data_IF_718605072665
#
_entry.id   IF_718605072665
#
_cell.length_a   1.000
_cell.length_b   1.000
_cell.length_c   1.000
_cell.angle_alpha   90.00
_cell.angle_beta   90.00
_cell.angle_gamma   90.00
#
_symmetry.space_group_name_H-M   'P 1'
#
loop_
_entity.id
_entity.type
_entity.pdbx_description
1 polymer ?
#
# COMPACT_ATOMS: atom_id res chain seq x y z
N UNK A 1 -46.45 -25.65 23.55
CA UNK A 1 -45.50 -25.36 24.53
C UNK A 1 -43.94 -25.46 24.35
N UNK A 2 -43.25 -24.96 24.72
CA UNK A 2 -41.40 -24.89 24.65
C UNK A 2 -40.47 -25.97 23.51
N UNK A 3 -40.33 -24.96 22.48
CA UNK A 3 -38.81 -24.57 22.14
C UNK A 3 -37.77 -25.65 22.85
N UNK A 4 -37.10 -26.31 22.01
CA UNK A 4 -35.41 -25.92 22.04
C UNK A 4 -34.42 -25.48 20.95
N UNK A 5 -34.55 -24.43 20.95
CA UNK A 5 -33.58 -23.82 20.11
C UNK A 5 -32.27 -23.81 21.54
N UNK A 6 -31.25 -24.35 21.52
CA UNK A 6 -30.27 -24.41 22.16
C UNK A 6 -29.36 -23.04 22.51
N UNK A 7 -29.53 -22.54 23.26
CA UNK A 7 -28.71 -20.93 23.11
C UNK A 7 -27.09 -21.20 23.41
N UNK A 8 -26.37 -22.02 22.28
CA UNK A 8 -25.33 -21.04 22.40
C UNK A 8 -24.10 -20.71 20.62
N UNK A 9 -24.89 -20.08 20.26
CA UNK A 9 -23.96 -19.29 18.92
C UNK A 9 -23.80 -18.13 19.27
N UNK A 10 -23.17 -17.49 20.33
CA UNK A 10 -22.64 -16.35 20.81
C UNK A 10 -21.70 -15.36 19.57
N UNK A 11 -22.41 -15.41 18.50
CA UNK A 11 -21.62 -14.54 17.39
C UNK A 11 -21.18 -13.34 18.09
N UNK A 12 -19.81 -13.44 17.75
CA UNK A 12 -19.00 -12.56 18.14
C UNK A 12 -19.28 -11.11 17.62
N UNK A 13 -19.98 -9.75 18.06
CA UNK A 13 -20.17 -8.85 17.26
C UNK A 13 -19.08 -7.96 17.52
N UNK A 14 -18.53 -7.34 16.48
CA UNK A 14 -17.79 -5.93 16.44
C UNK A 14 -18.58 -4.68 17.19
N UNK A 15 -17.42 -4.13 16.97
CA UNK A 15 -17.75 -2.74 17.59
C UNK A 15 -18.76 -2.12 16.85
N UNK A 16 -19.28 -2.15 15.38
CA UNK A 16 -20.01 -2.06 14.44
C UNK A 16 -21.32 -3.00 14.86
N UNK A 17 -21.87 -3.75 15.37
CA UNK A 17 -22.66 -5.28 15.38
C UNK A 17 -22.57 -5.66 14.09
N UNK A 18 -21.47 -5.61 13.38
CA UNK A 18 -21.77 -6.85 12.38
C UNK A 18 -21.06 -8.22 12.99
N UNK A 19 -21.43 -9.44 12.90
CA UNK A 19 -20.49 -10.54 13.60
C UNK A 19 -19.34 -10.11 12.50
N UNK A 20 -18.65 -11.12 13.23
CA UNK A 20 -17.06 -11.21 12.70
C UNK A 20 -16.17 -12.75 12.64
N UNK A 21 -15.35 -12.64 11.53
CA UNK A 21 -15.14 -11.99 10.41
C UNK A 21 -16.51 -12.77 9.67
N UNK A 22 -17.94 -11.44 9.44
CA UNK A 22 -18.57 -11.90 8.10
C UNK A 22 -18.29 -11.19 6.82
N UNK A 23 -19.30 -11.06 6.40
CA UNK A 23 -19.16 -10.81 4.53
C UNK A 23 -19.09 -8.82 5.23
N UNK A 24 -18.83 -8.19 4.20
CA UNK A 24 -19.20 -6.62 4.47
C UNK A 24 -20.30 -6.40 4.01
N UNK A 25 -21.07 -5.44 5.38
CA UNK A 25 -22.32 -5.00 4.86
C UNK A 25 -22.39 -3.32 4.82
N UNK A 26 -23.44 -2.90 3.96
CA UNK A 26 -23.41 -1.73 3.88
C UNK A 26 -23.37 -0.40 4.81
N UNK A 27 -23.74 -1.18 5.70
CA UNK A 27 -23.52 -0.02 7.46
C UNK A 27 -22.70 0.00 7.64
N UNK A 28 -21.29 -1.09 7.37
CA UNK A 28 -19.92 -1.07 8.61
C UNK A 28 -19.41 0.20 7.74
N UNK A 29 -18.28 0.54 8.45
CA UNK A 29 -17.33 1.69 8.38
C UNK A 29 -16.41 1.52 6.75
N UNK A 30 -15.97 2.54 6.17
CA UNK A 30 -14.29 2.22 5.14
C UNK A 30 -13.15 2.58 6.54
N UNK A 31 -12.42 1.24 6.83
CA UNK A 31 -10.91 1.63 7.13
C UNK A 31 -10.44 2.14 6.15
N UNK A 32 -9.59 3.01 6.45
CA UNK A 32 -8.57 4.21 5.88
C UNK A 32 -7.30 3.85 6.45
N UNK A 33 -6.28 3.65 6.21
CA UNK A 33 -4.93 3.57 6.72
C UNK A 33 -3.74 4.16 6.01
N UNK A 34 -2.89 4.92 6.58
CA UNK A 34 -1.64 5.71 6.41
C UNK A 34 -0.42 5.54 7.39
N UNK A 35 0.87 5.84 7.08
CA UNK A 35 1.75 5.53 8.19
C UNK A 35 1.73 6.76 9.04
N UNK A 36 0.71 7.79 8.86
CA UNK A 36 0.80 8.91 9.49
C UNK A 36 -0.51 10.11 9.20
N UNK A 37 -0.21 11.11 8.95
CA UNK A 37 -1.00 12.18 8.42
C UNK A 37 -1.58 12.98 7.09
N UNK A 38 -0.16 12.15 6.79
CA UNK A 38 -0.61 12.76 5.18
C UNK A 38 -1.69 11.88 4.66
N UNK A 39 -1.82 10.54 4.87
CA UNK A 39 -3.41 10.22 4.38
C UNK A 39 -4.51 10.59 4.41
N UNK A 40 -4.73 12.02 5.25
CA UNK A 40 -5.86 12.55 5.53
C UNK A 40 -6.85 12.70 3.85
N UNK A 41 -5.45 13.37 3.20
CA UNK A 41 -5.67 14.36 1.94
C UNK A 41 -6.34 12.91 1.43
N UNK A 42 -6.73 11.48 1.53
CA UNK A 42 -7.58 10.58 1.15
C UNK A 42 -8.71 10.58 1.52
N UNK A 43 -8.45 10.75 2.94
CA UNK A 43 -9.78 10.82 3.96
C UNK A 43 -10.79 11.59 3.24
N UNK A 44 -10.24 12.91 2.99
CA UNK A 44 -11.16 14.12 2.50
C UNK A 44 -11.60 14.14 1.50
N UNK A 45 -10.99 13.28 -0.12
CA UNK A 45 -11.49 13.21 -0.73
C UNK A 45 -12.59 12.11 -0.86
N UNK A 46 -12.31 10.86 0.16
CA UNK A 46 -13.18 10.32 0.29
C UNK A 46 -14.53 11.02 0.73
N UNK A 47 -14.43 11.44 1.88
CA UNK A 47 -15.83 12.26 2.91
C UNK A 47 -16.26 13.12 1.67
N UNK A 48 -15.71 13.62 0.86
CA UNK A 48 -15.94 14.65 -0.26
C UNK A 48 -16.87 13.94 -1.44
N UNK A 49 -16.72 12.84 -1.78
CA UNK A 49 -16.90 11.98 -2.81
C UNK A 49 -18.41 11.48 -2.37
N UNK A 50 -18.46 10.28 -1.03
CA UNK A 50 -18.68 9.73 -0.18
C UNK A 50 -19.47 10.19 0.83
N UNK A 51 -20.40 11.28 1.20
CA UNK A 51 -20.84 11.82 2.19
C UNK A 51 -21.56 11.37 2.88
N UNK A 52 -22.26 10.12 2.14
CA UNK A 52 -22.66 8.88 3.22
C UNK A 52 -21.94 8.26 4.13
N UNK A 53 -20.78 8.10 3.57
CA UNK A 53 -20.06 6.94 4.19
C UNK A 53 -19.15 7.15 5.47
N UNK A 54 -19.40 6.20 6.71
CA UNK A 54 -18.54 6.17 7.97
C UNK A 54 -16.78 6.10 7.17
N UNK A 55 -16.71 6.70 7.93
CA UNK A 55 -14.52 6.47 8.17
C UNK A 55 -14.30 6.53 9.00
N UNK A 56 -13.42 5.30 9.54
CA UNK A 56 -12.45 4.90 10.52
C UNK A 56 -10.79 5.55 9.58
N UNK A 57 -10.22 6.12 10.34
CA UNK A 57 -8.80 6.80 9.64
C UNK A 57 -7.68 6.46 11.20
N UNK A 58 -7.04 5.22 10.21
CA UNK A 58 -5.88 5.01 11.10
C UNK A 58 -4.32 5.66 10.24
N UNK A 59 -4.14 6.24 11.67
CA UNK A 59 -2.40 6.77 10.80
C UNK A 59 -1.41 5.87 12.14
N UNK A 60 -0.28 5.21 11.42
CA UNK A 60 0.27 4.75 12.26
C UNK A 60 1.80 5.73 12.76
N UNK A 61 1.13 6.94 13.35
CA UNK A 61 2.22 7.84 14.01
C UNK A 61 3.55 7.34 14.89
N UNK A 62 3.11 6.29 15.60
CA UNK A 62 4.26 5.62 16.30
C UNK A 62 5.15 5.00 15.69
N UNK A 63 5.12 4.60 14.60
CA UNK A 63 5.89 3.29 13.31
C UNK A 63 6.44 4.25 12.22
N UNK A 64 5.74 5.74 11.84
CA UNK A 64 6.27 6.29 11.05
C UNK A 64 7.14 6.92 11.26
N UNK A 65 7.78 7.77 10.20
CA UNK A 65 7.52 7.68 8.66
C UNK A 65 8.03 6.46 8.38
N UNK A 66 7.15 5.98 7.58
CA UNK A 66 7.59 4.54 6.52
C UNK A 66 8.08 4.60 5.31
N UNK A 67 8.55 6.02 4.80
CA UNK A 67 9.31 6.79 3.34
C UNK A 67 11.05 5.71 3.62
N UNK A 68 11.73 5.67 5.27
CA UNK A 68 13.17 5.35 4.98
C UNK A 68 12.60 3.72 5.15
N UNK A 69 11.84 2.86 6.17
CA UNK A 69 11.83 2.17 6.18
C UNK A 69 12.46 1.04 5.09
N UNK A 70 12.94 -0.34 5.68
CA UNK A 70 12.83 -1.44 4.93
C UNK A 70 11.66 -1.88 3.99
N UNK A 71 11.03 -2.54 3.39
CA UNK A 71 9.75 -2.60 2.75
C UNK A 71 9.35 -4.00 3.61
N UNK A 72 10.02 -4.78 4.17
CA UNK A 72 9.56 -6.24 4.92
C UNK A 72 8.84 -5.47 6.54
N UNK A 73 9.57 -4.14 6.81
CA UNK A 73 9.23 -3.71 8.53
C UNK A 73 8.00 -2.68 7.84
N UNK A 74 7.77 -1.74 6.78
CA UNK A 74 7.17 -1.40 6.43
C UNK A 74 5.67 -2.58 6.16
N UNK A 75 5.41 -3.62 5.22
CA UNK A 75 4.80 -4.85 5.13
C UNK A 75 4.02 -5.39 6.69
N UNK A 76 5.51 -5.51 7.49
CA UNK A 76 4.77 -5.89 8.41
C UNK A 76 3.91 -4.93 9.27
N UNK A 77 4.55 -3.65 9.66
CA UNK A 77 3.77 -2.56 10.32
C UNK A 77 1.65 -2.39 9.41
N UNK A 78 2.00 -2.33 7.94
CA UNK A 78 0.67 -2.33 7.57
C UNK A 78 -0.16 -3.30 7.39
N UNK A 79 0.13 -4.29 7.55
CA UNK A 79 -0.64 -5.19 7.54
C UNK A 79 -1.56 -5.80 9.29
N UNK A 80 -0.31 -5.22 10.09
CA UNK A 80 -1.03 -5.35 11.24
C UNK A 80 -2.35 -4.40 11.38
N UNK A 81 -2.01 -2.85 10.80
CA UNK A 81 -3.35 -2.13 10.88
C UNK A 81 -4.08 -2.70 10.58
N UNK A 82 -3.93 -3.48 9.09
CA UNK A 82 -4.75 -3.69 7.96
C UNK A 82 -5.78 -5.06 9.13
N UNK A 83 -4.86 -5.94 9.40
CA UNK A 83 -5.67 -7.09 10.51
C UNK A 83 -6.88 -6.69 10.99
N UNK A 84 -6.00 -5.60 12.07
CA UNK A 84 -6.84 -5.02 13.40
C UNK A 84 -8.13 -4.02 12.33
N UNK A 85 -8.15 -3.88 11.86
CA UNK A 85 -9.56 -3.26 10.83
C UNK A 85 -10.42 -3.64 10.02
N UNK A 86 -9.47 -5.00 9.90
CA UNK A 86 -10.29 -6.15 9.46
C UNK A 86 -11.70 -6.49 10.70
N UNK A 87 -10.26 -6.81 11.43
CA UNK A 87 -11.10 -7.43 13.07
C UNK A 87 -12.13 -6.22 13.89
N UNK A 88 -12.04 -5.31 12.91
CA UNK A 88 -13.20 -4.38 13.55
C UNK A 88 -14.26 -4.15 13.06
N UNK A 89 -14.07 -5.09 11.76
CA UNK A 89 -15.42 -5.29 11.23
C UNK A 89 -16.10 -4.56 9.94
N UNK A 90 -14.76 -3.30 8.98
CA UNK A 90 -14.68 -2.60 7.93
C UNK A 90 -15.35 -3.18 6.95
N UNK A 91 -15.84 -2.82 6.48
CA UNK A 91 -16.96 -3.20 4.51
C UNK A 91 -15.64 -3.00 3.79
N UNK A 92 -14.38 -2.47 4.12
CA UNK A 92 -13.85 -1.84 2.54
C UNK A 92 -12.36 -1.24 3.29
N UNK A 93 -11.06 -1.05 2.56
CA UNK A 93 -10.28 -0.91 2.96
C UNK A 93 -9.62 0.09 2.13
N UNK A 94 -8.89 0.57 2.82
CA UNK A 94 -8.34 2.33 1.66
C UNK A 94 -6.51 2.09 2.48
N UNK A 95 -5.91 1.98 1.48
CA UNK A 95 -4.17 2.11 1.79
C UNK A 95 -4.13 3.88 1.21
N UNK A 96 -3.88 4.04 2.54
CA UNK A 96 -3.55 5.55 1.93
C UNK A 96 -2.45 6.12 2.15
N UNK A 97 -1.58 5.36 1.89
CA UNK A 97 0.03 5.36 2.30
C UNK A 97 0.14 4.84 0.86
N UNK A 98 1.13 6.09 0.23
CA UNK A 98 2.27 5.43 -1.31
C UNK A 98 3.12 3.91 -0.79
N UNK A 99 3.72 3.96 0.36
CA UNK A 99 5.01 3.76 0.86
C UNK A 99 4.40 2.11 1.31
N UNK A 100 3.21 2.44 1.52
CA UNK A 100 2.11 0.71 1.98
C UNK A 100 1.92 -0.16 1.11
N UNK A 101 1.23 0.68 0.23
CA UNK A 101 0.08 0.53 -1.01
C UNK A 101 1.43 -0.53 -2.19
N UNK A 102 2.54 0.38 -1.97
CA UNK A 102 4.03 -0.37 -2.54
C UNK A 102 4.45 -1.88 -2.10
N UNK A 103 4.65 -2.02 -0.25
CA UNK A 103 5.21 -2.77 0.14
C UNK A 103 4.01 -4.31 0.18
N UNK A 104 2.29 -4.14 0.71
CA UNK A 104 1.35 -4.64 0.42
C UNK A 104 0.47 -5.45 -0.38
N UNK A 105 0.24 -4.31 -1.08
CA UNK A 105 -1.45 -4.44 -2.13
C UNK A 105 -1.29 -6.35 -2.73
N UNK A 106 -0.19 -6.45 -2.92
CA UNK A 106 -1.26 -8.16 -3.08
C UNK A 106 -1.22 -9.00 -2.40
N UNK A 107 -0.43 -8.79 -0.93
CA UNK A 107 -0.19 -9.67 0.09
C UNK A 107 -1.98 -9.20 0.66
N UNK A 108 -2.39 -7.75 0.34
CA UNK A 108 -3.61 -7.19 1.06
C UNK A 108 -4.72 -8.04 0.15
N UNK A 109 -4.85 -7.96 -1.23
CA UNK A 109 -5.81 -8.81 -2.01
C UNK A 109 -5.85 -10.20 -1.90
N UNK A 110 -4.94 -10.90 -1.62
CA UNK A 110 -5.24 -12.15 -1.07
C UNK A 110 -5.90 -12.59 0.11
N UNK A 111 -4.86 -11.43 1.03
CA UNK A 111 -5.65 -12.23 2.37
C UNK A 111 -6.83 -11.18 3.19
N UNK A 112 -7.46 -10.30 2.15
CA UNK A 112 -9.01 -9.74 2.54
C UNK A 112 -9.92 -9.97 1.45
N UNK A 113 -9.24 -9.03 0.40
CA UNK A 113 -10.78 -9.38 -0.94
C UNK A 113 -11.12 -10.78 -1.34
N UNK A 114 -9.91 -11.50 -1.48
CA UNK A 114 -10.19 -13.16 -1.46
C UNK A 114 -10.42 -13.97 -1.03
N UNK A 115 -10.48 -13.81 0.40
CA UNK A 115 -10.64 -14.27 1.51
C UNK A 115 -12.32 -13.82 2.20
N UNK A 116 -12.31 -12.67 2.57
CA UNK A 116 -12.96 -12.17 2.78
C UNK A 116 -13.94 -11.60 2.33
N UNK A 117 -14.22 -10.93 0.91
CA UNK A 117 -14.67 -10.50 0.31
C UNK A 117 -14.70 -9.10 0.34
N UNK A 118 -13.95 -8.19 1.39
CA UNK A 118 -13.12 -7.23 1.17
C UNK A 118 -12.83 -6.42 0.45
N UNK A 119 -13.35 -5.59 -0.49
CA UNK A 119 -12.49 -4.17 -0.97
C UNK A 119 -11.15 -4.16 -0.80
N UNK A 120 -10.21 -3.88 -1.20
CA UNK A 120 -8.85 -3.29 -1.40
C UNK A 120 -8.75 -2.08 -2.06
N UNK A 121 -8.75 -1.18 -1.81
CA UNK A 121 -8.72 -0.01 -2.38
C UNK A 121 -7.46 1.05 -2.49
N UNK A 122 -6.26 1.30 -2.88
CA UNK A 122 -4.98 2.05 -2.90
C UNK A 122 -4.54 2.93 -3.76
N UNK A 123 -3.50 3.85 -3.07
CA UNK A 123 -3.30 4.97 -4.02
C UNK A 123 -2.81 5.30 -5.36
N UNK A 124 -1.60 3.71 -5.92
CA UNK A 124 -0.93 3.52 -7.09
C UNK A 124 -1.63 3.72 -8.06
N UNK A 125 -2.71 2.11 -8.34
CA UNK A 125 -2.94 2.19 -9.72
C UNK A 125 -3.76 3.47 -10.30
N UNK A 126 -4.64 4.01 -8.84
CA UNK A 126 -5.51 5.46 -9.36
C UNK A 126 -4.69 6.39 -9.91
N UNK A 127 -3.55 6.71 -9.66
CA UNK A 127 -2.83 7.66 -9.94
C UNK A 127 -2.06 7.30 -11.43
N UNK A 128 -1.94 6.33 -11.30
CA UNK A 128 -0.96 5.81 -12.98
C UNK A 128 -2.02 5.82 -13.74
N UNK A 129 -3.25 5.20 -13.79
CA UNK A 129 -4.29 5.41 -14.69
C UNK A 129 -4.78 6.35 -15.41
N UNK A 130 -4.55 7.71 -14.36
CA UNK A 130 -4.74 8.80 -14.58
C UNK A 130 -3.57 9.86 -14.94
N UNK A 131 -2.40 9.24 -14.82
CA UNK A 131 -1.25 9.64 -15.53
C UNK A 131 -1.24 9.41 -17.04
N UNK A 132 -1.30 8.13 -17.38
CA UNK A 132 -1.48 7.04 -18.80
C UNK A 132 -2.39 8.28 -18.94
N UNK A 133 -3.70 8.80 -18.50
CA UNK A 133 -4.60 9.40 -19.55
C UNK A 133 -4.16 10.89 -19.76
N UNK A 134 -3.21 11.27 -19.09
CA UNK A 134 -3.00 13.00 -19.27
C UNK A 134 -2.22 13.54 -19.67
N UNK A 135 -0.92 12.39 -19.84
CA UNK A 135 0.35 12.76 -20.76
C UNK A 135 -0.08 12.71 -22.28
N UNK A 136 0.34 13.89 -23.07
CA UNK A 136 0.60 13.88 -24.49
C UNK A 136 1.71 13.24 -24.99
N UNK A 137 3.16 13.60 -24.12
CA UNK A 137 4.43 12.50 -24.68
C UNK A 137 4.78 11.42 -24.45
N UNK A 138 4.09 10.91 -24.09
CA UNK A 138 4.78 9.61 -23.00
C UNK A 138 5.20 9.64 -21.96
N UNK A 139 6.02 10.53 -21.34
CA UNK A 139 6.88 10.92 -20.71
C UNK A 139 6.66 11.07 -19.16
N UNK A 140 6.77 10.42 -17.83
CA UNK A 140 5.87 11.04 -16.84
C UNK A 140 6.38 10.50 -15.59
N UNK A 141 6.69 11.42 -14.86
CA UNK A 141 7.51 11.76 -13.83
C UNK A 141 7.04 11.38 -12.80
N UNK A 142 7.46 10.32 -11.66
CA UNK A 142 7.23 9.98 -10.38
C UNK A 142 7.77 10.50 -9.32
N UNK A 143 7.15 11.43 -8.25
CA UNK A 143 8.04 12.17 -7.26
C UNK A 143 7.43 10.86 -6.26
N UNK A 144 8.38 10.75 -5.17
CA UNK A 144 7.77 9.68 -3.79
C UNK A 144 8.83 9.53 -2.68
N UNK A 145 8.21 9.13 -1.92
CA UNK A 145 9.89 8.35 -0.77
C UNK A 145 10.67 7.61 -1.34
N UNK A 146 11.81 7.61 -0.79
CA UNK A 146 13.17 6.44 -1.36
C UNK A 146 12.66 5.13 -1.26
N UNK A 147 11.76 4.61 -0.24
CA UNK A 147 11.11 3.30 0.21
C UNK A 147 10.03 3.02 -1.28
N UNK A 148 9.08 4.29 -1.37
CA UNK A 148 7.87 3.97 -2.68
C UNK A 148 8.88 4.27 -3.78
N UNK A 149 10.09 4.16 -4.18
CA UNK A 149 10.77 4.49 -5.31
C UNK A 149 11.69 3.33 -5.55
N UNK A 150 12.08 3.18 -4.34
CA UNK A 150 13.15 1.43 -4.18
C UNK A 150 12.52 0.56 -4.76
N UNK A 151 10.85 0.43 -3.97
CA UNK A 151 10.38 -0.65 -4.39
C UNK A 151 10.31 -0.78 -6.07
N UNK A 152 10.13 0.27 -7.09
CA UNK A 152 9.31 0.03 -8.47
C UNK A 152 8.31 0.09 -8.55
N UNK A 153 7.31 -0.10 -7.71
CA UNK A 153 5.84 -0.42 -7.82
C UNK A 153 4.71 0.65 -8.62
N UNK A 154 5.44 1.76 -8.72
CA UNK A 154 4.88 2.61 -10.03
C UNK A 154 5.18 2.07 -11.50
N UNK A 155 6.95 1.62 -11.56
CA UNK A 155 7.14 1.47 -13.08
C UNK A 155 6.50 -0.47 -13.19
N UNK A 156 6.39 -1.26 -11.98
CA UNK A 156 5.39 -2.40 -11.70
C UNK A 156 4.09 -1.99 -12.63
N UNK A 157 3.12 -1.11 -11.93
CA UNK A 157 2.19 -0.89 -12.56
C UNK A 157 1.82 -0.09 -13.73
N UNK A 158 3.13 0.89 -14.38
CA UNK A 158 3.16 1.18 -15.86
C UNK A 158 3.45 -0.21 -16.80
N UNK A 159 3.73 -1.34 -16.27
CA UNK A 159 4.24 -2.49 -16.96
C UNK A 159 3.26 -2.52 -18.34
N UNK A 160 1.75 -2.48 -18.20
CA UNK A 160 0.79 -2.96 -19.43
C UNK A 160 0.74 -1.67 -20.62
N UNK A 161 1.18 -0.60 -20.40
CA UNK A 161 1.86 0.61 -20.97
C UNK A 161 3.41 0.85 -21.44
N UNK A 162 4.26 -0.30 -21.76
CA UNK A 162 5.72 -0.21 -22.42
C UNK A 162 6.26 0.92 -23.20
N UNK A 163 5.31 1.57 -24.09
CA UNK A 163 5.69 2.67 -25.25
C UNK A 163 5.81 4.19 -23.96
N UNK A 164 5.16 4.19 -22.35
CA UNK A 164 5.43 5.28 -21.71
C UNK A 164 7.10 5.10 -21.17
N UNK A 165 7.41 6.25 -21.29
CA UNK A 165 9.16 6.31 -20.49
C UNK A 165 8.23 7.08 -18.95
N UNK A 166 9.38 6.26 -17.91
CA UNK A 166 9.09 6.87 -16.54
C UNK A 166 10.29 6.93 -15.75
N UNK A 167 9.80 8.38 -15.24
CA UNK A 167 11.50 9.20 -14.64
C UNK A 167 11.06 9.21 -12.98
N UNK A 168 11.54 7.94 -12.44
CA UNK A 168 11.10 7.69 -10.62
C UNK A 168 12.33 8.75 -9.82
N UNK A 169 11.63 9.66 -9.28
CA UNK A 169 12.63 10.69 -8.41
C UNK A 169 12.36 10.68 -6.36
N UNK A 170 13.63 10.26 -6.28
CA UNK A 170 12.99 10.22 -4.59
C UNK A 170 13.01 11.12 -3.67
N UNK A 171 12.52 12.23 -3.06
CA UNK A 171 12.23 13.29 -2.75
C UNK A 171 12.46 13.20 -0.72
N UNK A 172 13.00 12.80 -0.05
CA UNK A 172 13.14 12.27 1.19
C UNK A 172 12.44 13.87 2.35
N UNK A 173 13.34 14.56 1.67
CA UNK A 173 13.01 16.07 2.59
C UNK A 173 11.64 16.45 2.45
N UNK A 174 10.79 15.99 1.77
CA UNK A 174 9.51 16.88 1.45
C UNK A 174 8.42 16.37 2.40
N UNK A 175 8.75 15.10 3.16
CA UNK A 175 7.88 15.04 3.57
C UNK A 175 8.05 15.53 5.56
N UNK A 176 9.53 16.14 5.30
CA UNK A 176 9.45 16.92 6.86
C UNK A 176 9.29 18.42 6.37
N UNK A 177 9.07 18.77 5.31
CA UNK A 177 9.17 20.26 5.19
C UNK A 177 7.37 20.42 5.69
N UNK A 178 6.86 19.22 4.50
CA UNK A 178 5.14 19.47 5.08
C UNK A 178 5.10 18.82 6.48
N UNK A 179 5.26 18.46 7.58
CA UNK A 179 5.26 18.01 8.92
C UNK A 179 5.35 18.95 9.72
N UNK A 180 6.47 19.93 9.25
CA UNK A 180 6.89 21.05 10.01
C UNK A 180 6.30 22.29 9.43
N UNK A 181 5.18 22.29 8.03
CA UNK A 181 4.49 23.22 7.89
C UNK A 181 4.96 24.25 6.99
N UNK A 182 5.96 23.88 6.59
CA UNK A 182 6.76 24.48 5.82
C UNK A 182 6.53 24.71 4.38
N UNK A 183 5.38 25.03 3.72
CA UNK A 183 5.13 25.08 2.37
C UNK A 183 5.25 25.95 1.39
N UNK A 184 6.42 27.02 1.73
CA UNK A 184 6.65 27.81 0.79
C UNK A 184 8.12 28.33 1.71
N UNK A 185 8.96 29.75 0.78
CA UNK A 185 10.31 30.02 1.06
C UNK A 185 11.61 29.47 0.96
N UNK A 186 12.98 30.32 0.25
CA UNK A 186 14.00 29.80 -0.44
C UNK A 186 14.67 28.28 -0.34
N UNK A 187 14.64 27.71 0.90
CA UNK A 187 15.27 26.57 1.10
C UNK A 187 14.52 25.53 0.62
N UNK A 188 12.97 25.65 0.96
CA UNK A 188 12.17 24.57 0.02
C UNK A 188 12.16 24.98 -1.48
N UNK A 189 12.38 25.74 -2.01
CA UNK A 189 12.37 26.00 -3.62
C UNK A 189 13.54 24.97 -3.70
N UNK A 190 14.90 25.90 -3.05
CA UNK A 190 16.17 25.54 -3.60
C UNK A 190 15.99 23.65 -3.69
N UNK A 191 15.52 22.91 -2.51
CA UNK A 191 15.17 21.62 -2.44
C UNK A 191 13.90 21.05 -3.76
N UNK A 192 13.40 21.76 -4.18
CA UNK A 192 12.09 21.23 -4.78
C UNK A 192 12.62 21.34 -6.27
N UNK A 193 13.45 22.30 -6.35
CA UNK A 193 14.35 22.61 -7.86
C UNK A 193 16.08 21.63 -8.09
N UNK A 194 16.28 21.12 -6.86
CA UNK A 194 16.99 20.23 -7.17
C UNK A 194 16.69 18.47 -7.08
N UNK A 195 15.43 18.40 -6.64
CA UNK A 195 14.81 17.09 -7.15
C UNK A 195 14.23 17.32 -8.40
N UNK A 196 13.74 18.23 -8.33
CA UNK A 196 13.02 18.24 -10.07
C UNK A 196 13.53 18.60 -11.17
N UNK A 197 14.94 18.84 -11.49
CA UNK A 197 16.05 18.59 -12.48
C UNK A 197 16.09 17.42 -13.19
N UNK A 198 16.01 15.82 -12.57
CA UNK A 198 15.81 14.53 -13.45
C UNK A 198 14.57 14.10 -13.83
N UNK A 199 13.53 15.18 -13.60
CA UNK A 199 12.35 14.93 -14.11
C UNK A 199 11.94 15.91 -15.07
N UNK A 200 12.69 17.11 -15.50
CA UNK A 200 12.38 18.15 -16.31
C UNK A 200 13.41 17.47 -17.44
N UNK A 201 15.27 16.57 -17.09
CA UNK A 201 15.51 16.28 -18.58
C UNK A 201 15.03 15.08 -19.14
N UNK A 202 14.49 14.59 -18.40
CA UNK A 202 13.24 13.32 -19.06
C UNK A 202 12.47 13.60 -19.98
N UNK A 203 11.93 15.54 -19.79
CA UNK A 203 10.85 15.98 -20.56
C UNK A 203 9.86 15.33 -19.99
N UNK A 204 9.39 15.16 -18.85
CA UNK A 204 8.27 14.16 -18.65
C UNK A 204 7.06 15.94 -18.35
N UNK A 205 5.96 15.68 -19.16
CA UNK A 205 4.58 16.51 -19.25
C UNK A 205 3.71 16.38 -18.52
N UNK A 206 3.87 15.22 -17.31
CA UNK A 206 2.83 14.46 -16.49
C UNK A 206 3.82 14.08 -15.51
N UNK A 207 3.37 14.75 -13.76
CA UNK A 207 4.11 14.11 -12.86
C UNK A 207 3.28 13.40 -11.74
N UNK A 208 3.29 12.33 -11.43
CA UNK A 208 2.80 11.71 -10.07
C UNK A 208 3.42 12.52 -9.04
N UNK A 209 2.40 12.83 -7.83
CA UNK A 209 2.42 13.35 -6.57
C UNK A 209 2.60 12.02 -5.77
N UNK A 210 3.21 10.79 -5.61
CA UNK A 210 3.47 9.51 -5.30
C UNK A 210 3.43 9.19 -3.61
N UNK A 211 3.36 10.57 -2.77
CA UNK A 211 3.23 10.98 -1.71
C UNK A 211 2.09 11.78 -1.01
N UNK A 212 1.37 11.25 -0.01
CA UNK A 212 0.28 12.00 0.28
C UNK A 212 0.37 13.40 1.26
N UNK A 213 1.79 13.42 1.53
CA UNK A 213 2.12 14.90 1.89
C UNK A 213 2.14 15.80 0.65
N UNK A 214 2.67 15.21 -0.59
CA UNK A 214 3.26 16.32 -1.43
C UNK A 214 1.98 17.11 -2.29
N UNK A 215 1.01 16.84 -1.78
CA UNK A 215 -0.42 17.63 -2.20
C UNK A 215 -0.32 18.98 -1.76
N UNK A 216 0.26 19.42 -0.68
CA UNK A 216 0.55 20.42 0.09
C UNK A 216 1.90 21.40 -0.66
N UNK A 217 2.89 20.28 -1.02
CA UNK A 217 3.46 21.45 -2.27
C UNK A 217 3.23 21.11 -3.13
N UNK A 218 2.07 21.34 -3.49
CA UNK A 218 1.76 21.50 -5.48
C UNK A 218 1.97 22.71 -5.90
N UNK A 219 2.09 23.78 -5.04
CA UNK A 219 2.10 25.43 -5.11
C UNK A 219 3.91 25.12 -5.92
N UNK A 220 4.92 24.84 -4.98
CA UNK A 220 6.06 25.17 -5.21
C UNK A 220 6.41 24.19 -6.57
N UNK A 221 5.86 22.95 -6.64
CA UNK A 221 6.13 21.84 -7.87
C UNK A 221 5.83 22.40 -8.82
N UNK A 222 4.56 23.39 -8.97
CA UNK A 222 3.82 23.70 -9.59
C UNK A 222 4.81 24.98 -10.41
N UNK A 223 4.95 25.84 -9.42
CA UNK A 223 6.41 26.48 -10.28
C UNK A 223 7.41 26.16 -10.37
N UNK A 224 8.38 25.72 -9.96
CA UNK A 224 9.33 25.08 -11.10
C UNK A 224 9.06 24.28 -12.73
N UNK A 225 8.01 23.22 -12.52
CA UNK A 225 7.88 22.78 -13.61
C UNK A 225 7.34 23.12 -14.74
N UNK A 226 6.75 24.34 -14.29
CA UNK A 226 5.77 25.40 -15.45
C UNK A 226 4.43 24.48 -15.56
N UNK A 227 3.73 25.83 -16.22
CA UNK A 227 2.36 25.30 -16.78
C UNK A 227 2.36 24.01 -17.94
N UNK A 228 3.39 23.70 -18.22
CA UNK A 228 3.27 22.83 -19.40
C UNK A 228 3.08 21.28 -18.58
N UNK A 229 2.89 21.33 -17.63
CA UNK A 229 3.38 19.66 -16.46
C UNK A 229 1.81 19.69 -16.43
N UNK A 230 1.12 18.74 -15.84
CA UNK A 230 0.31 18.17 -15.55
C UNK A 230 0.75 17.93 -14.29
N UNK A 231 0.39 18.08 -13.06
CA UNK A 231 0.36 17.33 -11.66
C UNK A 231 -1.12 16.08 -11.43
N UNK A 232 -0.39 15.35 -11.15
CA UNK A 232 -1.49 13.83 -10.61
C UNK A 232 -1.33 13.60 -8.93
N UNK A 233 -2.54 13.98 -8.85
CA UNK A 233 -2.51 13.42 -7.12
C UNK A 233 -3.39 12.21 -6.89
N UNK A 234 -3.16 11.32 -6.05
CA UNK A 234 -3.62 10.18 -5.40
C UNK A 234 -5.24 9.98 -5.19
N UNK A 235 -4.89 11.39 -4.27
CA UNK A 235 -6.17 11.18 -3.51
C UNK A 235 -8.01 10.96 -4.36
N UNK A 236 -8.41 11.91 -5.15
CA UNK A 236 -9.21 11.97 -5.68
C UNK A 236 -9.79 10.82 -7.25
N UNK A 237 -8.56 10.25 -7.08
CA UNK A 237 -8.78 8.63 -8.01
C UNK A 237 -8.82 7.75 -7.05
N UNK A 238 -8.20 7.83 -5.54
CA UNK A 238 -8.45 6.42 -4.80
C UNK A 238 -10.09 6.83 -4.28
N UNK A 239 -10.47 8.27 -4.34
CA UNK A 239 -12.45 8.13 -3.68
C UNK A 239 -13.05 7.66 -5.28
N UNK A 240 -12.69 7.90 -6.52
CA UNK A 240 -13.18 7.62 -7.67
C UNK A 240 -12.91 5.90 -7.54
N UNK A 241 -12.34 5.27 -6.98
CA UNK A 241 -12.27 4.09 -6.85
C UNK A 241 -12.92 3.40 -6.12
N UNK A 242 -12.87 3.58 -5.28
CA UNK A 242 -13.78 3.51 -3.80
C UNK A 242 -15.02 3.24 -3.90
N UNK A 243 -15.60 4.73 -4.59
CA UNK A 243 -17.19 4.32 -4.96
C UNK A 243 -17.47 3.07 -6.09
N UNK A 244 -16.19 3.18 -7.15
CA UNK A 244 -16.77 1.61 -8.23
C UNK A 244 -16.95 0.26 -7.11
N UNK A 245 -15.75 0.65 -6.49
CA UNK A 245 -15.92 -0.74 -5.27
C UNK A 245 -16.94 -1.29 -4.62
N UNK A 246 -17.53 -0.16 -4.20
CA UNK A 246 -18.31 -0.54 -3.15
C UNK A 246 -20.16 -0.09 -4.13
N UNK A 247 -19.80 0.54 -5.43
CA UNK A 247 -20.85 -0.02 -6.01
C UNK A 247 -21.16 -1.44 -6.48
N UNK A 248 -19.93 -1.63 -7.19
CA UNK A 248 -20.08 -3.27 -7.84
C UNK A 248 -20.17 -4.38 -6.97
N UNK A 249 -20.18 -4.01 -5.46
CA UNK A 249 -20.29 -4.63 -4.79
C UNK A 249 -21.52 -4.83 -3.80
N UNK A 250 -22.47 -3.89 -4.46
CA UNK A 250 -23.64 -3.12 -3.49
C UNK A 250 -23.62 -3.17 -1.80
N UNK A 251 -22.54 -2.29 -1.97
CA UNK A 251 -21.77 -2.10 -0.10
C UNK A 251 -22.10 -0.74 -0.08
N UNK A 252 -22.94 0.48 -0.87
CA UNK A 252 -22.84 1.58 -0.43
C UNK A 252 -23.78 1.76 0.75
N UNK A 253 -23.79 2.41 1.65
CA UNK A 253 -24.50 2.94 2.70
C UNK A 253 -26.02 3.41 2.19
N UNK A 254 -27.01 2.95 2.82
CA UNK A 254 -28.61 3.47 2.01
C UNK A 254 -29.05 4.01 3.26
N UNK A 255 -28.63 4.18 4.44
CA UNK A 255 -29.37 5.30 5.62
C UNK A 255 -28.84 6.61 5.82
N UNK A 256 -30.03 7.27 5.68
CA UNK A 256 -29.84 8.81 5.55
C UNK A 256 -29.10 9.31 6.87
N UNK A 257 -28.59 8.61 7.59
CA UNK A 257 -28.23 9.60 9.19
C UNK A 257 -26.83 9.82 8.46
N UNK A 258 -26.41 10.77 9.03
CA UNK A 258 -25.09 11.68 9.17
C UNK A 258 -24.01 10.65 9.62
N UNK A 259 -23.11 10.06 8.80
CA UNK A 259 -21.90 9.59 9.37
C UNK A 259 -21.10 10.29 10.20
N UNK A 260 -21.14 9.83 11.19
CA UNK A 260 -19.93 9.68 12.43
C UNK A 260 -18.51 9.08 11.88
N UNK A 261 -17.97 10.38 12.02
CA UNK A 261 -15.93 9.79 11.76
C UNK A 261 -15.43 9.37 12.46
N UNK A 262 -14.34 8.61 12.50
CA UNK A 262 -13.54 8.43 13.59
C UNK A 262 -11.83 8.49 12.99
N UNK A 263 -11.50 8.98 14.01
CA UNK A 263 -9.48 9.74 13.63
C UNK A 263 -8.93 8.72 14.54
N UNK A 264 -7.91 7.85 14.52
CA UNK A 264 -7.36 7.08 15.40
C UNK A 264 -5.92 7.46 15.00
N UNK A 265 -5.08 7.26 16.53
CA UNK A 265 -3.55 7.75 16.17
C UNK A 265 -2.97 6.30 16.73
N UNK A 266 -1.69 5.69 16.50
CA UNK A 266 -1.14 4.85 17.37
C UNK A 266 0.20 5.36 18.27
N UNK A 267 0.72 6.75 17.73
CA UNK A 267 1.65 7.90 18.28
C UNK A 267 0.60 9.11 19.23
N UNK A 268 1.12 10.32 19.50
CA UNK A 268 0.68 10.84 20.09
C UNK A 268 -0.59 11.67 18.87
N UNK A 269 -2.05 11.65 19.94
CA UNK A 269 -3.17 12.49 19.89
C UNK A 269 -3.39 14.09 19.21
N UNK A 270 -2.62 14.69 20.35
CA UNK A 270 -2.32 16.33 20.13
C UNK A 270 -1.46 16.59 18.91
N UNK A 271 -0.17 15.86 18.75
CA UNK A 271 0.51 16.33 17.65
C UNK A 271 -0.26 15.75 16.16
N UNK A 272 -0.93 15.12 16.42
CA UNK A 272 -1.61 13.91 14.94
C UNK A 272 -2.96 15.48 14.73
N UNK A 273 -3.39 15.79 15.92
CA UNK A 273 -4.46 16.81 15.61
C UNK A 273 -4.15 18.07 15.48
N UNK A 274 -2.66 18.44 15.77
CA UNK A 274 -1.59 19.97 15.70
C UNK A 274 -2.02 19.89 13.57
N UNK A 275 -1.42 18.74 13.48
CA UNK A 275 -1.00 18.18 11.85
C UNK A 275 -1.83 18.32 11.13
N UNK A 276 -2.99 17.57 11.49
CA UNK A 276 -3.95 17.16 10.54
C UNK A 276 -5.08 18.21 10.15
N UNK A 277 -5.42 19.24 11.17
CA UNK A 277 -6.26 20.85 10.84
C UNK A 277 -5.77 21.25 9.51
N UNK A 278 -4.12 21.01 9.00
CA UNK A 278 -3.31 21.57 7.39
C UNK A 278 -4.31 20.58 6.27
N UNK A 279 -4.36 19.26 6.86
CA UNK A 279 -5.12 18.44 5.74
C UNK A 279 -6.49 18.16 5.19
N UNK A 280 -6.77 17.78 6.31
CA UNK A 280 -8.58 18.31 6.16
C UNK A 280 -9.20 19.75 6.58
N UNK A 281 -9.14 20.65 7.37
CA UNK A 281 -9.68 21.88 7.69
C UNK A 281 -10.37 21.46 9.16
N UNK A 282 -11.48 22.51 9.43
CA UNK A 282 -12.05 22.23 10.45
C UNK A 282 -12.65 20.77 10.65
N UNK A 283 -12.78 19.89 9.87
CA UNK A 283 -13.13 18.37 9.87
C UNK A 283 -12.79 17.90 11.13
N UNK A 284 -11.99 18.05 11.92
CA UNK A 284 -11.15 17.13 12.80
C UNK A 284 -11.60 17.62 14.16
N UNK A 285 -12.43 17.41 14.73
CA UNK A 285 -13.36 17.99 16.13
C UNK A 285 -13.03 17.22 17.44
N UNK A 286 -11.86 16.14 16.97
CA UNK A 286 -11.26 15.58 18.02
C UNK A 286 -10.56 14.25 17.19
N UNK A 287 -9.29 14.11 18.61
CA UNK A 287 -8.64 12.42 17.81
C UNK A 287 -8.31 11.49 18.99
N UNK A 288 -8.55 10.30 18.77
CA UNK A 288 -8.29 9.07 19.78
C UNK A 288 -6.67 8.78 19.81
N UNK A 289 -5.89 8.58 20.31
CA UNK A 289 -5.03 7.64 20.98
C UNK A 289 -5.14 6.23 21.15
N UNK A 290 -4.61 5.25 20.38
CA UNK A 290 -4.86 3.72 20.61
C UNK A 290 -3.32 2.95 20.25
N UNK A 291 -2.97 1.67 21.33
CA UNK A 291 -1.69 0.98 21.23
C UNK A 291 -2.20 0.15 19.79
N UNK A 292 -3.54 -0.14 19.53
CA UNK A 292 -4.07 -1.32 18.70
C UNK A 292 -5.22 -0.95 18.05
N UNK A 293 -5.54 -1.24 17.08
CA UNK A 293 -6.78 -0.42 16.43
C UNK A 293 -8.07 -1.70 17.73
N UNK A 294 -8.06 -2.65 18.00
CA UNK A 294 -8.48 -3.49 19.07
C UNK A 294 -8.75 -3.06 20.17
N UNK A 295 -8.28 -2.18 20.82
CA UNK A 295 -8.31 -1.02 21.57
C UNK A 295 -9.50 -0.30 21.79
N UNK A 296 -9.64 0.31 20.73
CA UNK A 296 -10.44 1.47 20.25
C UNK A 296 -12.13 0.72 20.14
N UNK A 297 -12.20 -0.20 18.84
CA UNK A 297 -13.02 -1.01 18.80
C UNK A 297 -12.68 -2.73 19.36
N UNK A 298 -14.02 -3.07 20.02
CA UNK A 298 -13.69 -5.01 20.42
C UNK A 298 -13.88 -5.16 18.75
N UNK A 299 -12.22 -6.13 19.02
CA UNK A 299 -12.37 -7.23 17.64
C UNK A 299 -12.98 -8.33 18.02
N UNK A 300 -14.34 -9.20 17.00
CA UNK A 300 -13.96 -10.53 16.87
C UNK A 300 -12.30 -11.40 16.40
N UNK A 301 -11.49 -10.90 16.76
CA UNK A 301 -10.20 -12.15 16.80
C UNK A 301 -10.45 -12.77 15.56
N UNK A 302 -9.52 -12.39 14.42
CA UNK A 302 -8.57 -13.41 13.70
C UNK A 302 -7.79 -13.57 15.09
N UNK A 303 -7.00 -14.80 14.30
CA UNK A 303 -5.76 -15.52 15.16
C UNK A 303 -4.26 -14.59 14.80
N UNK A 304 -4.38 -13.51 15.51
CA UNK A 304 -3.25 -12.75 15.92
C UNK A 304 -1.46 -13.67 15.53
N UNK A 305 -0.68 -13.28 14.95
CA UNK A 305 0.44 -14.37 14.72
C UNK A 305 1.75 -13.70 15.93
N UNK A 306 1.27 -14.27 17.01
CA UNK A 306 2.41 -13.67 17.84
C UNK A 306 3.69 -14.55 17.89
N UNK A 307 4.50 -13.29 17.78
CA UNK A 307 5.83 -13.80 18.23
C UNK A 307 6.78 -14.87 18.36
N UNK A 308 5.77 -15.49 19.39
CA UNK A 308 5.92 -17.30 19.85
C UNK A 308 5.70 -17.99 18.68
N UNK A 309 4.39 -17.42 17.97
CA UNK A 309 4.01 -18.76 16.77
C UNK A 309 5.02 -18.51 15.55
N UNK A 310 5.90 -17.55 15.69
CA UNK A 310 6.66 -17.59 14.16
C UNK A 310 8.12 -18.10 14.89
N UNK A 311 8.07 -18.20 16.17
CA UNK A 311 9.70 -19.29 16.41
C UNK A 311 8.90 -20.67 16.30
N UNK A 312 8.31 -20.87 16.82
CA UNK A 312 7.46 -22.55 16.47
C UNK A 312 7.48 -22.61 15.61
N UNK A 313 7.45 -21.84 14.46
CA UNK A 313 6.94 -22.30 12.99
C UNK A 313 8.93 -22.62 12.55
N UNK A 314 10.01 -22.45 13.18
CA UNK A 314 11.23 -22.45 12.73
C UNK A 314 11.59 -24.15 13.23
N UNK A 315 11.01 -24.32 13.98
CA UNK A 315 11.48 -26.07 14.07
C UNK A 315 10.71 -27.08 13.59
N UNK A 316 10.81 -27.43 12.60
CA UNK A 316 10.78 -28.47 12.20
C UNK A 316 11.26 -29.11 11.22
N UNK A 317 12.56 -29.29 10.46
CA UNK A 317 12.95 -29.97 8.99
C UNK A 317 13.37 -31.05 9.56
N UNK A 318 12.61 -31.98 9.06
CA UNK A 318 13.13 -33.62 9.29
C UNK A 318 14.27 -33.44 8.00
N UNK A 319 15.67 -34.52 9.13
CA UNK A 319 17.01 -34.64 8.26
C UNK A 319 16.90 -35.23 6.84
N UNK A 320 18.37 -34.70 6.02
CA UNK A 320 18.33 -34.95 4.70
C UNK A 320 18.02 -36.07 4.26
N UNK A 321 17.83 -36.71 3.07
CA UNK A 321 17.38 -38.14 2.88
C UNK A 321 19.23 -38.86 2.64
N UNK A 322 19.37 -39.67 3.38
CA UNK A 322 20.29 -40.30 3.39
C UNK A 322 21.03 -40.99 1.81
N UNK A 323 22.00 -40.14 1.43
CA UNK A 323 22.90 -40.47 0.37
C UNK A 323 23.18 -42.35 0.10
N UNK A 324 23.00 -42.84 -0.27
CA UNK A 324 23.41 -44.56 -0.80
C UNK A 324 24.83 -44.25 -0.74
N UNK A 325 25.35 -45.15 -0.06
CA UNK A 325 26.96 -45.33 -0.40
C UNK A 325 27.31 -46.19 -1.30
N UNK A 326 28.10 -46.17 -2.42
CA UNK A 326 28.12 -47.67 -3.43
C UNK A 326 29.96 -46.92 -2.92
N UNK A 327 29.87 -48.27 -2.10
CA UNK A 327 31.13 -48.91 -1.82
C UNK A 327 31.60 -50.34 -2.44
N UNK A 328 32.23 -50.66 -3.38
CA UNK A 328 33.69 -51.35 -3.16
C UNK A 328 34.62 -51.19 -4.83
N UNK A 329 35.49 -51.17 -4.63
CA UNK A 329 36.59 -51.11 -5.82
C UNK A 329 37.42 -52.40 -5.50
N UNK A 330 37.67 -52.81 -6.98
CA UNK A 330 38.70 -54.08 -7.02
C UNK A 330 39.16 -54.16 -8.21
N UNK A 331 41.06 -54.62 -8.20
CA UNK A 331 41.39 -53.95 -9.38
C UNK A 331 42.33 -55.07 -10.40
N UNK A 332 42.64 -54.96 -11.65
CA UNK A 332 43.97 -55.21 -12.63
C UNK A 332 42.70 -55.96 -13.79
N UNK A 333 43.49 -55.78 -14.67
CA UNK A 333 44.47 -56.29 -15.63
C UNK A 333 44.13 -55.88 -17.42
N UNK A 334 44.61 -55.26 -18.29
CA UNK A 334 45.45 -54.48 -18.59
C UNK A 334 45.72 -53.66 -19.55
N UNK A 335 46.73 -53.20 -20.12
CA UNK A 335 47.20 -52.68 -21.31
C UNK A 335 47.72 -53.34 -22.32
N UNK A 336 47.70 -53.59 -23.55
CA UNK A 336 47.75 -52.03 -24.50
C UNK A 336 47.01 -51.99 -25.68
N UNK A 337 47.27 -51.33 -26.06
CA UNK A 337 47.09 -50.27 -27.66
C UNK A 337 48.05 -50.67 -28.53
N UNK A 338 47.71 -50.95 -29.96
CA UNK A 338 48.18 -49.76 -30.88
C UNK A 338 47.01 -49.82 -32.56
N UNK A 339 47.18 -48.43 -32.46
CA UNK A 339 47.41 -47.90 -34.39
C UNK A 339 46.00 -47.90 -34.97
N UNK A 340 45.90 -46.47 -35.39
CA UNK A 340 44.56 -46.40 -36.15
C UNK A 340 44.63 -45.12 -37.29
N UNK A 341 45.04 -44.22 -36.96
CA UNK A 341 44.82 -42.56 -38.02
C UNK A 341 45.16 -42.84 -39.75
N UNK A 342 45.04 -41.78 -40.66
CA UNK A 342 43.92 -40.73 -40.64
C UNK A 342 42.61 -40.81 -41.36
N UNK A 343 42.20 -39.96 -41.91
CA UNK A 343 41.15 -39.69 -43.97
C UNK A 343 40.08 -40.43 -44.00
N UNK A 344 39.34 -39.31 -44.76
CA UNK A 344 39.41 -38.37 -45.82
C UNK A 344 38.06 -37.79 -45.88
N UNK A 345 37.68 -36.59 -46.16
CA UNK A 345 36.39 -35.86 -46.27
C UNK A 345 35.66 -35.33 -47.32
N UNK A 346 34.48 -34.50 -47.39
CA UNK A 346 33.72 -33.74 -48.58
C UNK A 346 32.10 -33.96 -48.18
N UNK A 347 30.99 -33.19 -48.15
CA UNK A 347 31.18 -31.58 -48.49
C UNK A 347 29.66 -30.90 -48.68
N UNK A 348 29.86 -29.86 -49.09
CA UNK A 348 28.64 -29.21 -49.74
C UNK A 348 27.59 -29.33 -49.55
N UNK A 349 26.99 -27.66 -49.13
CA UNK A 349 25.81 -26.36 -49.17
C UNK A 349 24.75 -27.35 -50.03
N UNK A 350 23.38 -26.23 -49.94
CA UNK A 350 22.35 -25.54 -50.88
C UNK A 350 22.08 -24.99 -49.61
N UNK A 351 21.53 -23.32 -50.24
CA UNK A 351 20.80 -22.56 -49.81
C UNK A 351 19.54 -22.55 -48.82
#
# INVERSE_FOLDING_TARGET
>A
MNSHLTADDSQKLTAWGSTAPSAPTPGAPIGVFDSGVGGLTVARAIMDQLPHEKVIYVGDTANGPYGPLPIAQVRANALRIMDDLVDSGVKALVIACNTASAAVLRDARERYTRKYGIPVVEVIQPAVRRAVAATRNGKIGVLGTAATISSRAYEDSFAAAPHLTVRSEACPEFVDFVERGVTTGPELLETVERHLVPVQDAGADTVILGCTHYPLLTGVISYVLGHGVTLVTSSEETAKDLFRALTNEGLLRTDGAAPEHEFVATGDPEAFQQIAQRFLGPAVTGVRHTRSIAESFPTASLAVVTPEQQVQASVTLPAEPRVHSAADPSPSRSNPDPHGDPDTPRGTSWN
#
